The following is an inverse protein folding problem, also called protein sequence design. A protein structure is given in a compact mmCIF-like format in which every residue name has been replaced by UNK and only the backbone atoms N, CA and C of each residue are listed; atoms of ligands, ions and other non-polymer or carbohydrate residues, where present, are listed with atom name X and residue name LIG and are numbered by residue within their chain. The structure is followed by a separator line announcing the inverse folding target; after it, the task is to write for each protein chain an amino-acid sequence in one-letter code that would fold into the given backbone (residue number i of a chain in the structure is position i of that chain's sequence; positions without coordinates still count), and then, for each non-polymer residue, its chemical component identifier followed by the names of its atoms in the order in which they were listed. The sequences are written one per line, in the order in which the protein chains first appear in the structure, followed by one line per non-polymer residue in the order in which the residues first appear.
data_IF_081416222966
#
_entry.id   IF_081416222966
#
_cell.length_a   1.000
_cell.length_b   1.000
_cell.length_c   1.000
_cell.angle_alpha   90.00
_cell.angle_beta   90.00
_cell.angle_gamma   90.00
#
_symmetry.space_group_name_H-M   'P 1'
#
loop_
_entity.id
_entity.type
_entity.pdbx_description
1 polymer ?
#
# COMPACT_ATOMS: atom_id res chain seq x y z
N UNK A 1 -9.03 -4.14 1.51
CA UNK A 1 -8.77 -4.28 0.37
C UNK A 1 -9.90 -4.31 -0.36
N UNK A 2 -9.82 -3.92 -1.70
CA UNK A 2 -10.58 -3.66 -2.92
C UNK A 2 -10.00 -3.94 -3.97
N UNK A 3 -10.79 -4.97 -5.06
CA UNK A 3 -10.58 -5.11 -6.36
C UNK A 3 -11.35 -5.19 -7.08
N UNK A 4 -10.65 -4.04 -8.87
CA UNK A 4 -11.78 -4.14 -9.18
C UNK A 4 -11.35 -3.62 -10.44
N UNK A 5 -12.26 -3.85 -11.99
CA UNK A 5 -12.58 -3.89 -12.75
C UNK A 5 -12.95 -3.00 -13.79
N UNK A 6 -11.88 -1.57 -14.39
CA UNK A 6 -13.03 -0.70 -15.36
C UNK A 6 -12.91 -0.87 -16.48
N UNK A 7 -13.23 -0.75 -17.11
CA UNK A 7 -12.64 -0.72 -18.62
C UNK A 7 -11.57 -1.71 -19.22
N UNK A 8 -11.21 -2.68 -18.66
CA UNK A 8 -10.49 -3.73 -18.84
C UNK A 8 -9.26 -3.32 -18.15
N UNK A 9 -9.16 -2.69 -17.20
CA UNK A 9 -8.09 -2.19 -16.24
C UNK A 9 -8.22 -2.74 -15.12
N UNK A 10 -7.42 -3.55 -14.55
CA UNK A 10 -7.54 -4.38 -13.36
C UNK A 10 -6.71 -3.51 -12.19
N UNK A 11 -7.72 -2.97 -10.82
CA UNK A 11 -7.56 -1.99 -10.03
C UNK A 11 -7.23 -2.46 -8.98
N UNK A 12 -6.62 -2.77 -8.03
CA UNK A 12 -6.29 -2.56 -6.47
C UNK A 12 -5.84 -1.90 -5.37
N UNK A 13 -6.58 -2.26 -4.52
CA UNK A 13 -6.18 -0.45 -3.64
C UNK A 13 -6.92 -0.76 -2.00
N UNK A 14 -6.09 -0.59 -1.22
CA UNK A 14 -5.75 -1.04 0.31
C UNK A 14 -5.59 0.15 0.75
N UNK A 15 -6.34 -0.05 2.30
CA UNK A 15 -5.84 0.85 3.37
C UNK A 15 -5.66 0.39 4.55
N UNK A 16 -4.44 0.20 5.07
CA UNK A 16 -3.91 -0.55 6.30
C UNK A 16 -3.96 0.68 7.39
N UNK A 17 -4.78 0.17 8.62
CA UNK A 17 -4.53 0.09 9.89
C UNK A 17 -3.37 0.41 10.48
N UNK A 18 -2.34 1.50 11.06
CA UNK A 18 -1.36 1.15 11.81
C UNK A 18 -1.22 2.22 13.16
N UNK A 19 -0.40 1.94 13.83
CA UNK A 19 -0.69 2.74 15.02
C UNK A 19 -0.10 4.10 14.77
N UNK A 20 -0.91 5.22 14.85
CA UNK A 20 -0.49 6.48 14.47
C UNK A 20 -1.15 7.12 13.16
N UNK A 21 -1.28 5.72 12.15
CA UNK A 21 -0.85 6.18 10.98
C UNK A 21 -1.97 5.11 10.21
N UNK A 22 -2.92 5.86 9.09
CA UNK A 22 -3.57 4.90 8.34
C UNK A 22 -2.43 5.17 6.42
N UNK A 23 -1.70 3.84 6.06
CA UNK A 23 -1.29 3.75 4.91
C UNK A 23 -2.35 3.52 3.98
N UNK A 24 -2.49 4.06 3.05
CA UNK A 24 -3.18 3.83 1.99
C UNK A 24 -2.51 3.46 0.55
N UNK A 25 -2.44 2.23 -0.55
CA UNK A 25 -1.92 2.07 -1.31
C UNK A 25 -2.96 1.36 -2.70
N UNK A 26 -3.09 2.36 -3.96
CA UNK A 26 -3.68 2.16 -5.02
C UNK A 26 -2.84 1.53 -6.55
N UNK A 27 -2.97 0.41 -7.20
CA UNK A 27 -2.21 0.57 -8.26
C UNK A 27 -3.16 -0.41 -9.80
N UNK A 28 -2.84 -0.34 -10.81
CA UNK A 28 -3.64 -0.20 -12.28
C UNK A 28 -3.44 -1.00 -12.93
N UNK A 29 -3.31 -2.30 -13.51
CA UNK A 29 -2.65 -2.77 -14.81
C UNK A 29 -3.76 -3.74 -15.29
N UNK A 30 -3.02 -3.83 -16.47
CA UNK A 30 -3.97 -4.73 -17.64
C UNK A 30 -4.41 -6.23 -16.52
N UNK A 31 -3.61 -6.42 -15.91
CA UNK A 31 -3.15 -7.69 -15.18
C UNK A 31 -3.59 -7.55 -13.43
N UNK A 32 -4.40 -8.27 -13.24
CA UNK A 32 -4.97 -7.98 -11.26
C UNK A 32 -3.89 -8.47 -10.26
N UNK A 33 -2.67 -9.80 -11.07
CA UNK A 33 -1.89 -10.04 -9.98
C UNK A 33 -1.06 -9.04 -10.09
N UNK A 34 -0.46 -8.16 -11.34
CA UNK A 34 0.35 -7.22 -11.74
C UNK A 34 -0.15 -6.11 -10.50
N UNK A 35 -1.23 -5.68 -10.69
CA UNK A 35 -1.89 -4.46 -9.58
C UNK A 35 -1.74 -5.19 -8.38
N UNK A 36 -2.26 -6.12 -7.77
CA UNK A 36 -1.85 -6.20 -6.55
C UNK A 36 -0.30 -6.24 -6.35
N UNK A 37 0.53 -6.65 -6.65
CA UNK A 37 1.99 -6.84 -6.53
C UNK A 37 2.61 -5.79 -6.99
N UNK A 38 2.38 -4.45 -7.45
CA UNK A 38 2.64 -3.30 -7.39
C UNK A 38 1.94 -2.46 -5.72
N UNK A 39 0.46 -2.84 -5.50
CA UNK A 39 -0.42 -2.41 -4.99
C UNK A 39 1.13 -2.79 -3.40
N UNK A 40 1.06 -3.95 -3.19
CA UNK A 40 1.94 -4.48 -1.72
C UNK A 40 3.18 -3.27 -2.06
N UNK A 41 3.79 -3.72 -2.54
CA UNK A 41 5.25 -2.87 -2.94
C UNK A 41 5.04 -1.59 -2.82
N UNK A 42 3.95 -1.01 -3.15
CA UNK A 42 3.47 0.97 -2.12
C UNK A 42 3.50 0.35 -0.85
N UNK A 43 2.65 -0.37 -0.30
CA UNK A 43 2.10 -0.17 1.35
C UNK A 43 3.54 -0.87 1.81
N UNK A 44 4.74 -1.39 1.43
CA UNK A 44 5.90 -2.19 1.85
C UNK A 44 6.71 -1.00 2.08
N UNK A 45 6.88 -0.04 0.80
CA UNK A 45 7.65 1.00 1.20
C UNK A 45 7.03 1.75 2.30
N UNK A 46 5.84 2.14 2.63
CA UNK A 46 4.99 3.00 3.68
C UNK A 46 5.23 2.38 5.05
N UNK A 47 5.43 1.50 4.95
CA UNK A 47 5.93 0.60 6.65
C UNK A 47 6.54 0.71 6.68
N UNK A 48 8.01 0.66 5.67
CA UNK A 48 9.31 0.82 5.89
C UNK A 48 9.74 2.29 6.89
N UNK A 49 9.11 3.09 5.76
CA UNK A 49 9.28 4.63 6.07
C UNK A 49 8.89 5.43 7.81
N UNK A 50 7.33 4.51 7.83
CA UNK A 50 6.54 4.72 8.69
C UNK A 50 7.40 3.99 10.29
N UNK A 51 7.99 2.82 10.51
CA UNK A 51 9.03 1.89 11.33
C UNK A 51 10.35 2.68 11.40
N UNK A 52 10.82 3.47 10.55
CA UNK A 52 11.95 4.27 10.19
C UNK A 52 11.57 5.26 11.36
N UNK A 53 10.66 6.43 11.01
CA UNK A 53 10.13 7.33 11.58
C UNK A 53 10.18 7.08 13.68
N UNK A 54 9.34 5.88 13.66
CA UNK A 54 9.19 5.46 15.00
C UNK A 54 10.47 5.23 16.04
N UNK A 55 11.41 4.57 14.98
CA UNK A 55 12.43 4.39 15.80
C UNK A 55 13.52 5.50 15.78
N UNK A 56 13.44 6.43 15.40
CA UNK A 56 14.67 7.70 15.16
C UNK A 56 13.37 8.25 16.53
N UNK A 57 12.58 8.38 16.37
CA UNK A 57 11.56 9.25 17.84
C UNK A 57 11.91 8.16 19.00
N UNK A 58 12.44 7.19 19.07
CA UNK A 58 12.56 6.48 20.47
C UNK A 58 14.38 6.87 20.75
N UNK A 59 15.38 7.28 19.56
CA UNK A 59 16.49 7.28 19.87
C UNK A 59 17.06 8.88 20.27
N UNK A 60 15.87 9.76 20.40
CA UNK A 60 16.12 11.01 21.13
C UNK A 60 15.55 10.77 22.56
#
# INVERSE_FOLDING_TARGET
MILEVEKDVQKAEATIHVSGADLFAKAESDNLYVSIDQMVNKLDSQIKKHKEKLNDHRKN
#
